data_IF_564423715141
#
_entry.id   IF_564423715141
#
_cell.length_a   1.000
_cell.length_b   1.000
_cell.length_c   1.000
_cell.angle_alpha   90.00
_cell.angle_beta   90.00
_cell.angle_gamma   90.00
#
_symmetry.space_group_name_H-M   'P 1'
#
loop_
_entity.id
_entity.type
_entity.pdbx_description
1 polymer ?
#
# COMPACT_ATOMS: atom_id res chain seq x y z
N UNK A 1 -0.13 21.42 -14.56
CA UNK A 1 -0.03 20.14 -13.63
C UNK A 1 0.77 20.09 -12.80
N UNK A 2 -0.08 19.36 -11.41
CA UNK A 2 0.96 19.81 -10.24
C UNK A 2 2.00 18.86 -10.35
N UNK A 3 3.21 18.94 -9.60
CA UNK A 3 4.32 17.99 -9.78
C UNK A 3 4.24 17.15 -8.36
N UNK A 4 4.10 15.74 -8.04
CA UNK A 4 3.60 14.90 -7.39
C UNK A 4 4.89 13.89 -7.19
N UNK A 5 4.93 13.84 -5.68
CA UNK A 5 6.63 13.42 -4.98
C UNK A 5 5.83 11.92 -4.66
N UNK A 6 6.74 11.00 -4.85
CA UNK A 6 6.30 9.76 -4.65
C UNK A 6 6.08 9.47 -3.24
N UNK A 7 5.45 8.69 -2.34
CA UNK A 7 5.89 8.62 -0.90
C UNK A 7 4.84 7.16 -0.23
N UNK A 8 5.72 6.27 0.18
CA UNK A 8 4.67 4.97 0.88
C UNK A 8 4.32 5.54 2.56
N UNK A 9 2.86 5.76 2.60
CA UNK A 9 2.37 5.87 4.20
C UNK A 9 2.18 4.94 4.60
N UNK A 10 2.95 4.96 6.01
CA UNK A 10 2.09 4.08 7.22
C UNK A 10 1.21 4.39 8.07
N UNK A 11 -0.10 3.57 6.97
CA UNK A 11 -1.49 3.86 7.61
C UNK A 11 -2.11 3.20 8.67
N UNK A 12 -1.11 2.41 9.46
CA UNK A 12 -1.72 1.61 10.48
C UNK A 12 -2.26 2.36 11.77
N UNK A 13 -3.22 2.14 12.06
CA UNK A 13 -4.88 2.84 13.07
C UNK A 13 -4.92 4.41 12.49
N UNK A 14 -4.57 4.70 11.56
CA UNK A 14 -5.01 5.76 10.87
C UNK A 14 -6.64 6.11 10.62
N UNK A 15 -7.25 6.97 10.87
CA UNK A 15 -9.00 7.05 10.65
C UNK A 15 -8.64 7.58 9.11
N UNK A 16 -9.16 6.76 8.25
CA UNK A 16 -9.71 7.19 7.10
C UNK A 16 -10.80 7.10 6.54
N UNK A 17 -10.95 8.25 6.35
CA UNK A 17 -12.82 8.48 5.81
C UNK A 17 -13.08 8.24 4.38
N UNK A 18 -13.82 7.48 3.56
CA UNK A 18 -14.19 7.50 2.05
C UNK A 18 -15.67 7.81 2.11
N UNK A 19 -16.09 8.59 1.58
CA UNK A 19 -17.09 9.46 1.50
C UNK A 19 -17.60 8.89 -0.19
N UNK A 20 -18.80 7.70 -0.14
CA UNK A 20 -18.96 7.40 -0.96
C UNK A 20 -19.12 5.80 -0.86
N UNK A 21 -20.02 5.07 -1.94
CA UNK A 21 -19.82 3.27 -1.67
C UNK A 21 -19.82 2.86 -2.69
N UNK A 22 -19.26 3.15 -4.06
CA UNK A 22 -19.61 2.47 -5.51
C UNK A 22 -18.16 2.10 -5.50
N UNK A 23 -17.98 1.84 -6.35
CA UNK A 23 -16.71 0.63 -7.45
C UNK A 23 -16.02 1.20 -6.88
N UNK A 24 -15.70 2.75 -6.86
CA UNK A 24 -14.34 3.44 -6.74
C UNK A 24 -14.03 3.32 -4.82
N UNK A 25 -14.92 3.46 -4.37
CA UNK A 25 -14.84 3.31 -2.70
C UNK A 25 -14.23 2.32 -2.89
N UNK A 26 -14.62 1.28 -3.30
CA UNK A 26 -14.52 -0.46 -3.23
C UNK A 26 -12.95 -0.73 -3.68
N UNK A 27 -12.29 -0.35 -4.55
CA UNK A 27 -11.26 0.09 -4.95
C UNK A 27 -9.85 0.70 -3.81
N UNK A 28 -10.63 1.77 -3.24
CA UNK A 28 -9.77 2.58 -2.12
C UNK A 28 -9.75 1.62 -1.04
N UNK A 29 -10.73 1.33 -0.55
CA UNK A 29 -10.92 0.21 0.60
C UNK A 29 -9.91 -1.18 0.27
N UNK A 30 -10.21 -1.97 -0.67
CA UNK A 30 -9.31 -3.08 -1.15
C UNK A 30 -7.60 -2.22 -1.04
N UNK A 31 -7.36 -1.39 -1.44
CA UNK A 31 -5.81 -0.80 -1.61
C UNK A 31 -5.45 -0.74 -0.09
N UNK A 32 -6.47 0.12 0.98
CA UNK A 32 -5.87 -0.11 2.05
C UNK A 32 -6.38 -1.12 3.35
N UNK A 33 -6.61 -1.50 2.74
CA UNK A 33 -6.89 -3.12 3.79
C UNK A 33 -5.15 -3.46 4.19
N UNK A 34 -4.63 -3.40 3.69
CA UNK A 34 -3.37 -3.78 3.66
C UNK A 34 -2.53 -3.17 4.91
N UNK A 35 -3.24 -2.17 4.83
CA UNK A 35 -2.44 -0.63 5.96
C UNK A 35 -3.26 -0.99 7.39
N UNK A 36 -3.51 -1.84 7.93
CA UNK A 36 -4.16 -1.93 8.80
C UNK A 36 -5.21 -0.56 9.42
N UNK A 37 -5.74 -0.12 8.62
CA UNK A 37 -6.03 1.58 8.71
C UNK A 37 -7.62 1.25 9.48
N UNK A 38 -7.72 2.40 10.19
CA UNK A 38 -9.69 2.00 10.80
C UNK A 38 -10.58 3.00 9.57
N UNK A 39 -10.88 2.40 8.83
CA UNK A 39 -11.50 2.81 7.22
C UNK A 39 -13.05 2.54 7.73
N UNK A 40 -13.58 4.02 7.24
CA UNK A 40 -15.03 4.59 7.45
C UNK A 40 -15.12 5.06 6.24
N UNK A 41 -16.62 4.48 5.80
CA UNK A 41 -17.08 4.62 4.37
C UNK A 41 -18.42 5.40 5.02
N UNK A 42 -18.81 6.50 3.93
CA UNK A 42 -20.06 7.46 4.69
C UNK A 42 -20.81 7.22 2.98
N UNK A 43 -21.77 6.43 3.24
CA UNK A 43 -22.93 6.40 2.34
C UNK A 43 -24.17 5.91 2.25
N UNK A 44 -25.08 6.10 1.30
CA UNK A 44 -26.67 5.58 1.64
C UNK A 44 -26.81 4.19 1.15
N UNK A 45 -25.86 3.80 0.52
CA UNK A 45 -25.52 2.47 -0.32
C UNK A 45 -24.29 1.82 -0.37
N UNK A 46 -23.62 0.37 -0.34
CA UNK A 46 -22.69 -0.29 -0.66
C UNK A 46 -22.60 -1.07 -2.01
N UNK A 47 -22.02 -1.57 -1.96
CA UNK A 47 -21.40 -2.96 -2.95
C UNK A 47 -21.74 -3.66 -2.67
N UNK A 48 -21.66 -4.78 -3.11
CA UNK A 48 -21.89 -5.91 -2.32
C UNK A 48 -20.52 -6.48 -1.44
N UNK A 49 -19.71 -5.99 -2.14
CA UNK A 49 -18.17 -6.27 -1.44
C UNK A 49 -17.82 -5.85 -0.21
N UNK A 50 -18.15 -4.33 -0.25
CA UNK A 50 -18.04 -3.36 0.85
C UNK A 50 -19.25 -3.72 1.62
N UNK A 51 -20.11 -4.42 1.74
CA UNK A 51 -21.27 -4.54 2.47
C UNK A 51 -21.02 -5.82 3.41
N UNK A 52 -19.92 -6.80 2.73
CA UNK A 52 -19.21 -8.06 3.26
C UNK A 52 -17.93 -7.44 4.14
N UNK A 53 -17.24 -6.33 3.93
CA UNK A 53 -16.38 -6.14 4.66
C UNK A 53 -16.97 -5.53 5.85
N UNK A 54 -17.89 -4.84 5.66
CA UNK A 54 -18.43 -4.29 7.34
C UNK A 54 -19.07 -5.40 8.16
N UNK A 55 -20.26 -6.37 7.36
CA UNK A 55 -20.59 -7.31 8.05
C UNK A 55 -19.56 -8.07 8.50
N UNK A 56 -18.23 -8.34 8.45
CA UNK A 56 -17.10 -9.05 8.92
C UNK A 56 -16.33 -8.06 9.59
N UNK A 57 -16.94 -6.75 10.10
CA UNK A 57 -16.20 -5.67 10.91
C UNK A 57 -14.79 -5.03 10.33
N UNK A 58 -14.61 -5.36 9.73
CA UNK A 58 -12.79 -4.72 8.71
C UNK A 58 -12.94 -3.51 8.65
N UNK A 59 -14.47 -2.88 8.29
CA UNK A 59 -14.68 -1.75 8.03
C UNK A 59 -15.93 -0.72 8.70
N UNK A 60 -15.95 0.21 9.14
CA UNK A 60 -17.50 0.77 9.49
C UNK A 60 -18.02 1.62 8.32
N UNK A 61 -19.33 1.66 8.44
CA UNK A 61 -19.98 1.77 7.59
C UNK A 61 -21.38 3.18 8.66
N UNK A 62 -21.38 4.06 7.77
CA UNK A 62 -22.64 5.22 8.37
C UNK A 62 -23.41 5.21 6.75
N UNK A 63 -24.64 4.67 7.10
CA UNK A 63 -25.67 4.43 6.16
C UNK A 63 -26.42 5.86 6.13
N UNK A 64 -25.64 6.81 5.67
CA UNK A 64 -26.29 8.27 5.15
C UNK A 64 -25.20 8.92 4.60
N UNK A 65 -25.75 10.16 3.83
CA UNK A 65 -25.14 11.09 3.09
C UNK A 65 -24.38 11.19 4.04
N UNK A 66 -22.95 12.07 3.36
CA UNK A 66 -22.20 12.96 4.69
C UNK A 66 -22.61 14.39 4.80
N UNK A 67 -22.37 14.50 6.00
CA UNK A 67 -22.59 15.90 6.79
C UNK A 67 -21.40 16.31 7.16
N UNK A 68 -21.16 17.33 7.30
CA UNK A 68 -20.19 18.63 7.60
C UNK A 68 -19.74 18.19 9.39
N UNK A 69 -18.71 17.79 9.63
CA UNK A 69 -17.73 17.72 11.29
C UNK A 69 -17.46 16.19 10.92
N UNK A 70 -17.73 15.26 9.74
CA UNK A 70 -17.67 13.64 9.15
C UNK A 70 -16.11 13.70 8.92
N UNK A 71 -15.31 14.30 8.61
CA UNK A 71 -14.36 14.42 8.98
C UNK A 71 -13.17 14.45 9.67
N UNK A 72 -13.63 15.04 11.15
CA UNK A 72 -12.93 15.37 12.34
C UNK A 72 -12.10 14.10 12.24
N UNK A 73 -10.77 14.07 12.73
CA UNK A 73 -9.96 12.91 13.49
C UNK A 73 -9.73 12.10 12.43
N UNK A 74 -9.48 12.15 10.99
CA UNK A 74 -9.55 11.76 9.79
C UNK A 74 -8.07 11.92 9.82
N UNK A 75 -7.17 11.04 9.06
CA UNK A 75 -6.10 11.42 8.30
C UNK A 75 -5.39 11.26 7.09
N UNK A 76 -6.97 11.39 6.08
CA UNK A 76 -6.96 10.82 4.77
C UNK A 76 -8.55 10.90 4.51
N UNK A 77 -8.99 11.38 3.05
CA UNK A 77 -10.20 11.38 2.62
C UNK A 77 -9.63 11.25 1.48
N UNK A 78 -11.12 10.38 0.95
CA UNK A 78 -11.22 10.01 -0.48
C UNK A 78 -13.05 10.23 -0.48
N UNK A 79 -13.19 11.56 -1.70
CA UNK A 79 -14.22 12.20 -2.02
C UNK A 79 -14.64 11.17 -3.68
N UNK A 80 -15.17 10.05 -2.91
CA UNK A 80 -15.67 9.09 -4.26
C UNK A 80 -16.94 8.86 -4.86
N UNK A 81 -17.91 10.06 -4.43
CA UNK A 81 -19.49 9.69 -4.87
C UNK A 81 -19.48 10.78 -5.91
N UNK A 82 -20.32 10.36 -6.88
CA UNK A 82 -21.27 10.76 -8.44
C UNK A 82 -21.57 12.33 -8.03
N UNK A 83 -22.11 12.53 -7.17
CA UNK A 83 -22.64 14.18 -6.76
C UNK A 83 -21.21 14.93 -6.52
N UNK A 84 -21.30 15.72 -7.64
CA UNK A 84 -19.81 16.94 -7.47
C UNK A 84 -20.39 17.75 -6.30
N UNK A 85 -21.43 18.20 -5.66
CA UNK A 85 -21.68 19.05 -4.50
C UNK A 85 -21.08 18.30 -3.16
N UNK A 86 -21.13 17.54 -3.17
CA UNK A 86 -20.96 16.66 -2.06
C UNK A 86 -19.48 16.24 -1.84
N UNK A 87 -18.96 16.02 -3.14
CA UNK A 87 -17.28 15.45 -3.45
C UNK A 87 -16.83 17.27 -2.84
N UNK A 88 -17.10 18.31 -3.32
CA UNK A 88 -16.79 19.59 -3.49
C UNK A 88 -16.72 20.22 -1.37
N UNK A 89 -17.82 20.07 -0.82
CA UNK A 89 -18.48 19.88 0.47
C UNK A 89 -17.25 19.16 1.12
N UNK A 90 -16.63 18.03 0.73
CA UNK A 90 -15.61 17.43 1.75
C UNK A 90 -14.43 18.11 1.29
N UNK A 91 -14.10 17.93 0.57
CA UNK A 91 -12.59 18.90 -0.06
C UNK A 91 -12.82 19.92 0.54
N UNK A 92 -13.92 20.90 0.79
CA UNK A 92 -13.33 22.31 1.51
C UNK A 92 -13.45 21.56 2.88
N UNK A 93 -13.81 21.01 3.30
CA UNK A 93 -13.57 20.51 5.18
C UNK A 93 -12.70 20.17 5.26
N UNK A 94 -12.06 19.32 4.48
CA UNK A 94 -11.02 18.29 4.33
C UNK A 94 -9.72 18.98 4.37
N UNK A 95 -9.57 20.60 3.62
CA UNK A 95 -8.94 21.65 3.00
C UNK A 95 -9.06 22.38 4.39
N UNK A 96 -10.19 22.77 5.26
CA UNK A 96 -10.10 23.54 6.72
C UNK A 96 -9.78 22.77 7.39
N UNK A 97 -9.35 21.30 7.29
CA UNK A 97 -9.07 20.64 8.87
C UNK A 97 -7.83 20.26 8.59
N UNK A 98 -6.92 20.91 7.61
CA UNK A 98 -5.73 20.04 6.90
C UNK A 98 -4.92 18.70 6.95
N UNK A 99 -6.43 18.05 6.64
CA UNK A 99 -6.69 16.96 5.93
C UNK A 99 -6.11 16.56 4.15
N UNK A 100 -5.17 15.72 4.07
CA UNK A 100 -5.03 15.22 2.66
C UNK A 100 -5.81 14.26 2.24
N UNK A 101 -6.63 15.00 1.08
CA UNK A 101 -7.65 14.37 0.17
C UNK A 101 -7.80 14.23 -1.23
N UNK A 102 -8.32 12.82 -1.12
CA UNK A 102 -7.90 12.39 -2.86
C UNK A 102 -9.52 12.67 -3.47
N UNK A 103 -9.75 13.70 -4.92
CA UNK A 103 -11.05 13.62 -5.27
C UNK A 103 -10.70 12.53 -6.82
N UNK A 104 -11.75 11.30 -6.32
CA UNK A 104 -11.31 10.27 -7.77
C UNK A 104 -12.21 10.30 -8.76
N UNK A 105 -12.99 11.59 -9.19
CA UNK A 105 -13.05 12.20 -10.61
C UNK A 105 -11.97 12.90 -11.18
N UNK A 106 -11.05 14.15 -10.44
CA UNK A 106 -10.34 14.92 -10.41
C UNK A 106 -9.68 15.31 -9.29
N UNK A 107 -8.26 14.43 -10.09
CA UNK A 107 -7.51 14.49 -9.36
C UNK A 107 -6.56 15.84 -8.78
N UNK A 108 -6.85 17.24 -10.02
CA UNK A 108 -6.27 18.27 -9.75
C UNK A 108 -6.87 19.32 -8.74
N UNK A 109 -7.91 18.57 -7.83
CA UNK A 109 -9.13 18.93 -6.91
C UNK A 109 -8.72 18.58 -5.63
N UNK A 110 -8.05 17.69 -5.66
CA UNK A 110 -7.04 16.94 -4.58
C UNK A 110 -5.98 17.05 -4.60
N UNK A 111 -5.43 16.94 -3.31
CA UNK A 111 -3.86 16.83 -2.40
C UNK A 111 -2.99 15.89 -2.75
N UNK A 112 -3.34 14.74 -3.00
CA UNK A 112 -2.60 13.67 -2.89
C UNK A 112 -3.49 12.44 -4.52
N UNK A 113 -2.68 12.35 -4.84
CA UNK A 113 -3.31 10.77 -6.26
C UNK A 113 -2.99 9.53 -5.87
N UNK A 114 -3.60 8.31 -5.95
CA UNK A 114 -3.30 7.13 -6.00
C UNK A 114 -2.55 6.58 -6.77
N UNK A 115 -1.49 5.83 -7.34
CA UNK A 115 -1.07 5.40 -8.58
C UNK A 115 -1.81 3.68 -8.65
N UNK A 116 -1.47 3.30 -9.78
CA UNK A 116 -1.73 2.20 -10.14
C UNK A 116 -0.48 1.52 -9.22
N UNK A 117 -0.87 -0.20 -8.85
CA UNK A 117 0.06 -0.43 -8.16
C UNK A 117 0.21 -2.22 -8.25
N UNK A 118 1.10 -2.92 -8.13
CA UNK A 118 1.21 -3.92 -7.75
C UNK A 118 1.67 -4.78 -6.59
N UNK A 119 1.25 -5.40 -6.02
CA UNK A 119 1.53 -5.95 -4.45
C UNK A 119 2.02 -7.46 -4.63
N UNK A 120 3.17 -7.63 -4.22
CA UNK A 120 3.78 -9.20 -4.12
C UNK A 120 4.57 -9.34 -2.49
N UNK A 121 3.44 -9.64 -1.90
CA UNK A 121 4.07 -9.64 -0.32
C UNK A 121 4.57 -8.27 0.59
N UNK A 122 5.59 -8.20 0.67
CA UNK A 122 6.10 -6.60 0.80
C UNK A 122 6.71 -5.99 -0.51
N UNK A 123 6.81 -6.72 -1.43
CA UNK A 123 7.26 -5.75 -2.54
C UNK A 123 6.16 -4.86 -3.32
N UNK A 124 6.20 -3.65 -3.22
CA UNK A 124 4.90 -2.56 -3.88
C UNK A 124 5.65 -2.07 -4.91
N UNK A 125 5.05 -2.02 -5.98
CA UNK A 125 5.82 -1.48 -7.38
C UNK A 125 4.54 -0.45 -7.75
N UNK A 126 4.61 0.95 -7.76
CA UNK A 126 3.70 1.94 -7.83
C UNK A 126 3.77 2.50 -9.30
N UNK A 127 2.96 2.65 -9.97
CA UNK A 127 3.08 3.67 -11.29
C UNK A 127 2.02 4.51 -11.66
N UNK A 128 2.78 5.59 -11.93
CA UNK A 128 1.90 6.95 -12.01
C UNK A 128 2.29 8.33 -13.18
N UNK A 129 1.48 8.87 -13.66
CA UNK A 129 1.23 9.31 -14.81
C UNK A 129 0.97 11.08 -14.46
N UNK A 130 0.98 10.94 -13.20
CA UNK A 130 0.60 12.06 -12.83
C UNK A 130 -0.32 13.02 -13.27
N UNK A 131 -1.56 12.08 -13.45
CA UNK A 131 -3.19 12.10 -13.87
C UNK A 131 -2.61 12.51 -15.00
N UNK A 132 -2.00 12.34 -16.10
CA UNK A 132 -1.61 12.41 -17.82
C UNK A 132 -2.32 11.18 -18.47
N UNK A 133 -2.72 10.01 -17.81
CA UNK A 133 -2.84 9.32 -18.24
C UNK A 133 -2.90 8.07 -17.96
N UNK A 134 -4.52 7.85 -16.62
CA UNK A 134 -4.76 6.76 -15.71
C UNK A 134 -4.75 5.33 -16.80
N UNK A 135 -4.86 5.31 -17.64
CA UNK A 135 -4.94 4.05 -18.80
C UNK A 135 -3.52 3.65 -19.44
N UNK A 136 -2.55 4.67 -19.16
CA UNK A 136 -0.97 3.94 -19.47
C UNK A 136 -0.40 3.55 -18.14
N UNK A 137 -0.79 4.50 -17.76
CA UNK A 137 -0.09 3.79 -15.48
C UNK A 137 -0.69 2.15 -15.27
N UNK A 138 -2.00 2.27 -15.88
CA UNK A 138 -2.34 0.87 -15.97
C UNK A 138 -1.98 -0.08 -16.76
N UNK A 139 -2.00 0.40 -18.19
CA UNK A 139 -1.01 -0.69 -18.71
C UNK A 139 0.19 -0.92 -18.46
N UNK A 140 1.14 -0.15 -18.48
CA UNK A 140 2.45 -0.11 -17.46
C UNK A 140 2.68 -1.25 -16.51
N UNK A 141 1.58 -0.98 -15.54
CA UNK A 141 1.50 -1.38 -14.23
C UNK A 141 1.17 -3.46 -14.64
N UNK A 142 0.10 -2.97 -15.71
CA UNK A 142 -0.09 -5.14 -16.53
C UNK A 142 1.35 -5.70 -16.98
N UNK A 143 2.31 -4.39 -17.90
CA UNK A 143 3.29 -4.71 -17.93
C UNK A 143 4.16 -5.43 -16.84
N UNK A 144 4.44 -4.63 -16.18
CA UNK A 144 5.09 -5.05 -14.97
C UNK A 144 4.89 -6.01 -14.04
N UNK A 145 3.44 -6.25 -14.10
CA UNK A 145 2.92 -7.83 -13.64
C UNK A 145 3.17 -8.80 -13.91
N UNK A 146 3.59 -8.94 -15.16
CA UNK A 146 3.83 -9.90 -16.00
C UNK A 146 5.82 -10.18 -15.55
N UNK A 147 6.05 -9.67 -15.26
CA UNK A 147 7.50 -9.73 -14.97
C UNK A 147 8.13 -9.76 -13.20
N UNK A 148 7.20 -9.52 -12.56
CA UNK A 148 7.28 -9.79 -11.06
C UNK A 148 6.49 -10.62 -10.64
N UNK A 149 6.23 -11.55 -11.45
CA UNK A 149 5.15 -12.93 -10.39
C UNK A 149 5.10 -13.19 -8.72
N UNK A 150 4.76 -14.00 -8.31
CA UNK A 150 4.29 -14.88 -7.64
C UNK A 150 5.76 -14.70 -6.17
N UNK A 151 6.48 -15.49 -7.30
CA UNK A 151 7.98 -15.86 -6.48
C UNK A 151 8.73 -14.43 -6.15
N UNK A 152 8.64 -13.01 -6.28
CA UNK A 152 8.83 -12.11 -5.51
C UNK A 152 8.59 -12.11 -4.31
N UNK A 153 7.29 -12.57 -4.05
CA UNK A 153 6.84 -12.75 -2.49
C UNK A 153 7.43 -13.26 -1.72
N UNK A 154 7.75 -14.79 -2.25
CA UNK A 154 8.65 -15.79 -1.09
C UNK A 154 10.26 -14.94 -1.24
N UNK A 155 11.05 -14.57 -2.01
CA UNK A 155 12.24 -14.15 -2.51
C UNK A 155 12.16 -13.00 -1.62
N UNK A 156 11.54 -11.90 -1.62
CA UNK A 156 11.65 -10.76 -0.43
C UNK A 156 11.15 -11.27 0.76
N UNK A 157 10.67 -12.11 1.25
CA UNK A 157 9.96 -12.84 2.55
C UNK A 157 11.23 -13.14 3.34
N UNK A 158 12.34 -13.76 2.25
CA UNK A 158 13.18 -14.67 2.76
C UNK A 158 14.32 -13.87 2.97
N UNK A 159 14.83 -12.84 2.20
CA UNK A 159 16.18 -11.33 2.13
C UNK A 159 15.50 -10.43 3.43
N UNK A 160 13.90 -10.30 3.66
CA UNK A 160 13.19 -9.77 5.01
C UNK A 160 13.64 -10.56 6.02
N UNK A 161 13.73 -11.86 6.43
CA UNK A 161 13.71 -12.85 7.32
C UNK A 161 15.69 -12.72 7.75
N UNK A 162 15.98 -13.03 6.55
CA UNK A 162 17.78 -13.00 6.78
C UNK A 162 18.43 -11.85 7.34
N UNK A 163 17.53 -10.58 6.67
CA UNK A 163 17.88 -9.08 6.93
C UNK A 163 17.58 -9.03 8.57
N UNK A 164 16.93 -9.29 9.18
CA UNK A 164 16.70 -9.35 10.44
C UNK A 164 17.47 -9.78 11.29
N UNK A 165 17.72 -11.36 11.46
CA UNK A 165 18.58 -11.97 11.58
C UNK A 165 20.29 -11.78 12.08
N UNK A 166 20.91 -10.76 10.74
CA UNK A 166 21.55 -9.87 10.24
C UNK A 166 21.69 -9.10 11.63
N UNK A 167 20.78 -8.23 11.90
CA UNK A 167 20.72 -6.85 12.70
C UNK A 167 20.52 -7.19 13.86
N UNK A 168 19.98 -8.37 14.32
CA UNK A 168 19.93 -8.47 15.76
C UNK A 168 21.59 -9.43 16.16
N UNK A 169 22.24 -9.96 15.38
CA UNK A 169 23.28 -11.01 15.55
C UNK A 169 24.93 -10.12 15.52
N UNK A 170 24.54 -8.98 14.37
CA UNK A 170 25.54 -8.27 13.90
C UNK A 170 25.75 -6.89 14.35
N UNK A 171 26.50 -6.68 15.62
CA UNK A 171 25.97 -5.15 16.50
C UNK A 171 27.47 -4.36 15.36
N UNK A 172 28.19 -4.64 14.92
CA UNK A 172 28.81 -3.77 13.88
C UNK A 172 28.22 -2.89 12.13
N UNK A 173 27.90 -1.75 11.99
CA UNK A 173 27.12 -1.62 10.84
C UNK A 173 28.06 -2.11 9.58
N UNK A 174 29.39 -2.08 9.43
CA UNK A 174 29.89 -1.86 8.21
C UNK A 174 30.06 -3.65 7.64
N UNK A 175 29.98 -4.80 8.77
CA UNK A 175 29.65 -6.04 8.75
C UNK A 175 28.59 -6.20 8.54
N UNK A 176 27.44 -5.57 8.68
CA UNK A 176 25.84 -5.45 8.61
C UNK A 176 25.70 -5.24 6.84
N UNK A 177 26.53 -4.18 6.33
CA UNK A 177 26.39 -3.56 4.99
C UNK A 177 26.90 -5.04 4.33
N UNK A 178 28.58 -5.44 4.69
CA UNK A 178 28.84 -6.51 3.58
C UNK A 178 28.22 -8.16 3.92
N UNK A 179 27.28 -8.16 4.70
CA UNK A 179 26.33 -9.51 4.81
C UNK A 179 25.63 -8.83 4.11
N UNK A 180 24.63 -7.57 4.14
CA UNK A 180 23.51 -7.43 2.91
C UNK A 180 23.97 -7.37 1.84
N UNK A 181 25.04 -6.83 0.94
CA UNK A 181 25.56 -7.00 -0.22
C UNK A 181 25.44 -8.58 -0.78
N UNK A 182 26.05 -9.49 0.14
CA UNK A 182 26.60 -10.97 -0.27
C UNK A 182 25.29 -11.41 -0.54
N UNK A 183 23.87 -11.27 0.64
CA UNK A 183 23.02 -11.97 0.54
C UNK A 183 22.32 -10.92 -0.61
N UNK A 184 22.23 -10.04 -0.94
CA UNK A 184 21.53 -9.41 -2.73
C UNK A 184 22.18 -10.25 -3.88
N UNK A 185 23.92 -10.60 -3.42
CA UNK A 185 24.13 -11.16 -4.56
C UNK A 185 23.79 -12.73 -4.93
N UNK A 186 23.08 -13.22 -3.98
CA UNK A 186 22.66 -14.55 -3.74
C UNK A 186 21.93 -14.74 -5.30
N UNK A 187 21.64 -16.03 -5.79
CA UNK A 187 20.80 -15.73 -6.86
C UNK A 187 19.49 -16.91 -6.33
N UNK A 188 18.75 -16.57 -5.04
CA UNK A 188 17.67 -16.82 -4.57
C UNK A 188 16.97 -16.76 -5.45
N UNK A 189 16.40 -16.14 -6.08
CA UNK A 189 15.24 -15.74 -6.82
C UNK A 189 15.07 -17.20 -8.55
N UNK A 190 16.30 -17.39 -8.69
CA UNK A 190 16.28 -18.54 -9.35
C UNK A 190 16.08 -19.40 -9.50
N UNK A 191 16.72 -19.85 -7.77
CA UNK A 191 16.32 -21.11 -6.86
C UNK A 191 14.56 -21.04 -6.97
N UNK A 192 14.22 -20.01 -6.18
CA UNK A 192 12.54 -20.08 -6.16
C UNK A 192 11.91 -20.23 -7.29
N UNK A 193 12.48 -20.22 -8.29
CA UNK A 193 11.39 -20.10 -9.89
C UNK A 193 11.86 -21.59 -10.80
N UNK A 194 13.01 -21.86 -10.07
CA UNK A 194 13.23 -23.91 -10.45
C UNK A 194 12.41 -24.47 -9.90
N UNK A 195 11.87 -24.53 -8.50
CA UNK A 195 11.38 -24.85 -7.88
C UNK A 195 12.45 -25.43 -6.38
N UNK A 196 13.37 -25.21 -6.99
CA UNK A 196 14.53 -25.73 -5.90
C UNK A 196 14.78 -25.34 -4.40
N UNK A 197 14.20 -23.56 -4.29
CA UNK A 197 14.67 -22.79 -2.94
C UNK A 197 13.89 -23.68 -1.92
N UNK A 198 14.01 -23.79 -0.69
CA UNK A 198 13.40 -23.72 0.83
C UNK A 198 13.94 -22.49 1.46
N UNK A 199 13.01 -22.50 2.59
CA UNK A 199 13.66 -21.65 3.78
C UNK A 199 14.36 -21.60 4.45
N UNK A 200 15.24 -20.83 4.60
CA UNK A 200 16.58 -21.19 5.55
C UNK A 200 15.74 -21.29 7.27
N UNK A 201 16.41 -22.13 8.02
CA UNK A 201 15.92 -22.25 9.26
C UNK A 201 16.68 -21.41 9.94
N UNK A 202 16.69 -20.86 11.32
CA UNK A 202 17.31 -20.00 12.29
C UNK A 202 19.20 -20.32 12.36
N UNK A 203 19.32 -21.81 12.34
CA UNK A 203 20.30 -22.67 12.42
C UNK A 203 21.59 -22.02 11.42
N UNK A 204 20.18 -22.17 10.14
CA UNK A 204 21.34 -21.95 9.04
C UNK A 204 21.80 -20.79 8.70
N UNK A 205 20.85 -19.95 8.70
CA UNK A 205 21.00 -18.31 8.84
C UNK A 205 22.31 -17.81 9.84
N UNK A 206 21.80 -17.97 11.05
CA UNK A 206 22.73 -18.26 11.74
C UNK A 206 24.27 -18.59 11.92
N UNK A 207 24.28 -19.87 10.97
CA UNK A 207 25.62 -19.99 10.50
C UNK A 207 26.24 -19.35 9.27
N UNK A 208 25.47 -19.39 8.38
CA UNK A 208 25.63 -18.63 7.51
C UNK A 208 26.56 -17.10 7.73
N UNK A 209 25.82 -16.56 8.56
CA UNK A 209 26.06 -15.15 9.46
C UNK A 209 27.66 -15.15 10.14
N UNK A 210 27.68 -16.43 10.73
CA UNK A 210 29.12 -16.68 11.67
C UNK A 210 30.05 -16.68 10.38
N UNK A 211 29.48 -17.55 9.29
CA UNK A 211 30.85 -18.27 8.32
C UNK A 211 31.07 -16.87 7.20
N UNK A 212 30.65 -15.59 7.05
CA UNK A 212 30.60 -14.06 6.51
C UNK A 212 31.19 -12.96 7.28
N UNK A 213 31.04 -12.98 8.49
CA UNK A 213 31.00 -12.02 8.93
C UNK A 213 32.30 -11.35 9.39
N UNK A 214 33.51 -12.53 8.70
CA UNK A 214 34.61 -12.33 9.38
C UNK A 214 35.60 -11.73 7.96
N UNK A 215 34.54 -11.82 6.82
CA UNK A 215 35.32 -11.22 5.67
C UNK A 215 35.16 -9.97 5.04
#
# INVERSE_FOLDING_TARGET
>A
MPQYIPIMLNCEGWRIVIVGGGRVAERKVSSLLAGKAEIVVISHKLTPWLKSRHTEGVISWFERGYIEGDLEGARLVFATTDQAAVNEAVIMEATALRIPVNHAGDGEQGSFITPSMIRRGKLIIAVSTSGAGPRIARSLCHEIDKQYGDEYETYIDFISNVRAFIKELVPDGSQRQSLFKLLAEMDILTEIREGNFRPWSEEEITSWISEYREV
#
